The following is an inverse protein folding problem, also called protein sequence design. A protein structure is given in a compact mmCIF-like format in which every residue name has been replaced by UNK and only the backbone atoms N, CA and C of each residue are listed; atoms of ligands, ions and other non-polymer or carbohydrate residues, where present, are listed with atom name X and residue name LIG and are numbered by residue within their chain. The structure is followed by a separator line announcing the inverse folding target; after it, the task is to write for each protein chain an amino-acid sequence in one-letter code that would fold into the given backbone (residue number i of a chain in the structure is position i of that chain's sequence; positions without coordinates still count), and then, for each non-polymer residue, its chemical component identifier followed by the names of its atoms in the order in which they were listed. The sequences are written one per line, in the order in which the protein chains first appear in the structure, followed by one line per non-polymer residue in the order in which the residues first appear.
data_IF_686464578331
#
_entry.id   IF_686464578331
#
_cell.length_a   1.000
_cell.length_b   1.000
_cell.length_c   1.000
_cell.angle_alpha   90.00
_cell.angle_beta   90.00
_cell.angle_gamma   90.00
#
_symmetry.space_group_name_H-M   'P 1'
#
loop_
_entity.id
_entity.type
_entity.pdbx_description
1 polymer ?
#
# COMPACT_ATOMS: atom_id res chain seq x y z
N UNK A 1 -4.86 0.42 24.81
CA UNK A 1 -6.28 0.26 25.27
C UNK A 1 -5.93 -1.47 24.90
N UNK A 2 -6.89 -2.46 25.50
CA UNK A 2 -6.77 -3.55 24.71
C UNK A 2 -8.26 -4.32 24.20
N UNK A 3 -7.78 -4.37 23.01
CA UNK A 3 -8.81 -4.33 22.15
C UNK A 3 -9.96 -5.47 22.62
N UNK A 4 -9.19 -6.59 23.06
CA UNK A 4 -9.35 -7.78 24.25
C UNK A 4 -10.78 -7.73 25.12
N UNK A 5 -10.38 -6.24 25.48
CA UNK A 5 -11.81 -5.84 26.40
C UNK A 5 -13.29 -5.55 25.69
N UNK A 6 -13.19 -5.45 24.88
CA UNK A 6 -14.32 -5.51 23.97
C UNK A 6 -14.83 -6.45 22.67
N UNK A 7 -14.55 -8.14 23.31
CA UNK A 7 -14.52 -8.78 22.45
C UNK A 7 -15.64 -9.47 23.18
N UNK A 8 -16.50 -10.45 22.66
CA UNK A 8 -17.42 -11.47 23.23
C UNK A 8 -16.98 -12.71 22.72
N UNK A 9 -16.59 -13.31 23.76
CA UNK A 9 -16.21 -14.71 23.84
C UNK A 9 -17.26 -15.59 23.32
N UNK A 10 -18.65 -14.74 22.83
CA UNK A 10 -20.01 -16.61 22.34
C UNK A 10 -20.63 -15.47 21.33
N UNK A 11 -20.16 -15.91 20.70
CA UNK A 11 -22.11 -15.77 19.33
C UNK A 11 -23.40 -16.49 19.79
N UNK A 12 -24.36 -15.65 19.02
CA UNK A 12 -25.39 -15.55 19.28
C UNK A 12 -26.52 -15.01 20.41
N UNK A 13 -27.51 -15.02 20.26
CA UNK A 13 -28.53 -14.04 20.88
C UNK A 13 -28.01 -14.07 22.22
N UNK A 14 -27.78 -15.38 22.68
CA UNK A 14 -27.33 -15.31 24.31
C UNK A 14 -25.91 -14.67 24.48
N UNK A 15 -25.14 -13.89 23.59
CA UNK A 15 -23.84 -13.56 23.67
C UNK A 15 -23.70 -12.80 25.20
N UNK A 16 -22.39 -13.13 25.92
CA UNK A 16 -22.09 -11.72 27.17
C UNK A 16 -21.18 -10.75 26.80
N UNK A 17 -21.81 -9.52 27.34
CA UNK A 17 -20.90 -8.33 27.35
C UNK A 17 -19.97 -8.63 28.19
N UNK A 18 -19.15 -8.26 27.63
CA UNK A 18 -17.07 -7.79 28.29
C UNK A 18 -17.86 -6.36 29.40
N UNK A 19 -16.82 -6.68 30.39
CA UNK A 19 -16.95 -5.80 31.56
C UNK A 19 -16.97 -4.39 30.84
N UNK A 20 -16.59 -4.06 29.54
CA UNK A 20 -16.54 -2.58 29.27
C UNK A 20 -17.85 -2.50 28.85
N UNK A 21 -18.30 -3.74 28.16
CA UNK A 21 -19.95 -3.33 27.15
C UNK A 21 -21.24 -3.94 28.48
N UNK A 22 -20.55 -4.27 29.77
CA UNK A 22 -21.87 -4.07 30.52
C UNK A 22 -22.83 -3.12 30.82
N UNK A 23 -22.61 -1.70 30.70
CA UNK A 23 -23.42 -0.88 30.78
C UNK A 23 -24.89 -0.50 29.17
N UNK A 24 -24.55 -1.27 28.85
CA UNK A 24 -25.34 -1.55 27.90
C UNK A 24 -26.23 -2.60 27.68
N UNK A 25 -26.35 -3.59 28.63
CA UNK A 25 -27.53 -4.19 28.82
C UNK A 25 -28.50 -4.18 28.96
N UNK A 26 -29.27 -2.80 29.24
CA UNK A 26 -31.02 -2.93 28.70
C UNK A 26 -30.98 -2.11 27.40
N UNK A 27 -29.93 -2.57 27.00
CA UNK A 27 -29.98 -2.34 25.14
C UNK A 27 -29.57 -3.56 24.24
N UNK A 28 -29.82 -4.43 24.82
CA UNK A 28 -29.78 -5.86 24.19
C UNK A 28 -30.57 -6.01 23.12
N UNK A 29 -31.52 -5.59 23.13
CA UNK A 29 -32.79 -6.45 21.81
C UNK A 29 -32.52 -5.12 21.00
N UNK A 30 -31.64 -4.02 21.40
CA UNK A 30 -31.29 -3.01 20.07
C UNK A 30 -29.80 -3.29 19.45
N UNK A 31 -29.29 -3.94 19.67
CA UNK A 31 -27.60 -3.86 19.44
C UNK A 31 -26.98 -5.50 18.85
N UNK A 32 -26.27 -5.27 18.21
CA UNK A 32 -25.43 -6.52 17.38
C UNK A 32 -23.93 -6.33 17.92
N UNK A 33 -23.09 -6.47 18.61
CA UNK A 33 -21.85 -6.51 19.20
C UNK A 33 -21.35 -7.56 17.99
N UNK A 34 -20.11 -6.82 17.29
CA UNK A 34 -19.74 -7.54 16.29
C UNK A 34 -18.11 -7.66 17.08
N UNK A 35 -17.00 -9.12 17.17
CA UNK A 35 -15.87 -9.45 17.49
C UNK A 35 -14.95 -9.65 16.81
N UNK A 36 -14.01 -9.55 17.20
CA UNK A 36 -12.72 -10.28 15.98
C UNK A 36 -12.39 -9.21 14.91
N UNK A 37 -13.04 -7.57 15.14
CA UNK A 37 -12.61 -6.46 14.16
C UNK A 37 -11.24 -6.14 14.84
N UNK A 38 -10.17 -6.72 15.54
CA UNK A 38 -8.99 -6.04 15.37
C UNK A 38 -7.78 -6.81 15.06
N UNK A 39 -7.09 -6.67 14.65
CA UNK A 39 -5.55 -7.13 13.99
C UNK A 39 -4.76 -7.84 14.71
N UNK A 40 -4.29 -8.78 14.91
CA UNK A 40 -3.17 -9.69 15.92
C UNK A 40 -1.77 -8.96 15.97
N UNK A 41 -1.60 -8.58 14.50
CA UNK A 41 -0.33 -7.67 14.98
C UNK A 41 -0.33 -6.09 14.83
N UNK A 42 -1.33 -5.81 14.94
CA UNK A 42 -1.78 -4.28 15.80
C UNK A 42 -2.14 -4.12 17.37
N UNK A 43 -1.70 -5.29 18.12
CA UNK A 43 -0.95 -5.09 19.17
C UNK A 43 0.07 -4.52 19.67
N UNK A 44 -0.29 -3.36 21.22
CA UNK A 44 0.93 -2.88 21.80
C UNK A 44 1.40 -1.68 20.34
N UNK A 45 0.82 -1.28 19.52
CA UNK A 45 1.91 -0.59 18.41
C UNK A 45 1.39 0.71 18.41
N UNK A 46 0.17 1.07 19.36
CA UNK A 46 -1.02 1.92 19.19
C UNK A 46 -0.19 2.94 17.92
N UNK A 47 -0.48 4.26 17.78
CA UNK A 47 -0.50 5.05 16.56
C UNK A 47 -0.19 4.60 15.56
N UNK A 48 1.20 3.46 16.04
CA UNK A 48 1.48 2.70 14.42
C UNK A 48 0.52 2.00 13.72
N UNK A 49 -0.60 0.89 14.48
CA UNK A 49 -1.29 0.16 13.80
C UNK A 49 -1.83 0.71 12.29
N UNK A 50 -1.95 1.59 12.20
CA UNK A 50 -2.23 2.02 10.82
C UNK A 50 -1.17 1.30 9.56
N UNK A 51 -0.03 1.14 9.92
CA UNK A 51 0.91 0.29 9.40
C UNK A 51 0.48 -1.25 8.88
N UNK A 52 -0.50 -1.84 9.72
CA UNK A 52 -1.19 -3.07 9.69
C UNK A 52 -1.62 -3.24 8.95
N UNK A 53 -3.38 -1.85 8.73
CA UNK A 53 -4.46 -1.70 7.93
C UNK A 53 -4.46 -2.45 6.84
N UNK A 54 -4.04 -2.49 5.07
CA UNK A 54 -3.83 -2.57 4.25
C UNK A 54 -2.84 -4.05 4.07
N UNK A 55 -1.91 -4.25 5.07
CA UNK A 55 -1.15 -5.67 4.79
C UNK A 55 -1.21 -6.42 5.70
N UNK A 56 -1.66 -6.63 6.56
CA UNK A 56 -1.50 -7.55 7.94
C UNK A 56 -0.03 -7.78 8.69
N UNK A 57 0.62 -7.34 7.88
CA UNK A 57 2.27 -7.56 8.43
C UNK A 57 2.35 -7.44 10.10
N UNK A 58 3.43 -8.30 10.21
CA UNK A 58 4.03 -7.61 11.50
C UNK A 58 5.16 -6.45 11.60
N UNK A 59 4.78 -5.86 12.76
CA UNK A 59 5.96 -4.91 13.02
C UNK A 59 6.68 -4.64 14.27
N UNK A 60 7.75 -4.52 13.84
CA UNK A 60 9.08 -4.55 14.85
C UNK A 60 10.41 -4.37 14.53
N UNK A 61 11.82 -4.27 15.27
CA UNK A 61 12.50 -3.62 14.80
C UNK A 61 13.36 -4.47 13.72
N UNK A 62 12.91 -5.78 12.94
CA UNK A 62 13.41 -6.78 12.56
C UNK A 62 12.14 -6.95 11.52
N UNK A 63 11.51 -7.00 11.78
CA UNK A 63 9.94 -6.93 10.79
C UNK A 63 10.12 -6.05 9.70
N UNK A 64 9.37 -6.75 8.39
CA UNK A 64 9.41 -5.81 7.34
C UNK A 64 7.72 -5.79 6.94
N UNK A 65 7.26 -5.11 6.23
CA UNK A 65 6.11 -4.67 5.73
C UNK A 65 6.14 -5.68 4.34
N UNK A 66 4.96 -5.63 3.76
CA UNK A 66 4.13 -6.73 2.71
C UNK A 66 3.42 -6.00 1.85
N UNK A 67 2.68 -6.73 0.79
CA UNK A 67 2.15 -6.16 -0.22
C UNK A 67 0.60 -5.55 0.67
N UNK A 68 0.44 -4.50 0.42
CA UNK A 68 -1.25 -4.15 0.69
C UNK A 68 -2.45 -4.71 0.22
N UNK A 69 -3.37 -5.19 0.64
CA UNK A 69 -4.30 -5.54 -0.22
C UNK A 69 -4.87 -5.07 -1.38
N UNK A 70 -5.08 -3.85 -1.61
CA UNK A 70 -5.38 -2.46 -2.73
C UNK A 70 -4.14 -2.62 -3.63
N UNK A 71 -2.82 -3.10 -3.08
CA UNK A 71 -2.07 -3.39 -3.84
C UNK A 71 -2.16 -4.62 -4.66
N UNK A 72 -2.28 -5.53 -4.34
CA UNK A 72 -2.52 -7.27 -4.69
C UNK A 72 -3.75 -7.30 -5.38
N UNK A 73 -4.59 -6.25 -5.14
CA UNK A 73 -5.93 -6.00 -6.47
C UNK A 73 -5.51 -5.82 -7.62
N UNK A 74 -4.78 -4.25 -7.64
CA UNK A 74 -4.00 -3.79 -8.41
C UNK A 74 -3.36 -4.81 -8.99
N UNK A 75 -2.29 -5.65 -8.96
CA UNK A 75 -2.00 -6.36 -9.57
C UNK A 75 -2.64 -7.41 -10.45
N UNK A 76 -3.91 -7.17 -10.11
CA UNK A 76 -4.88 -7.95 -11.21
C UNK A 76 -5.72 -7.54 -12.16
N UNK A 77 -6.08 -6.36 -11.48
CA UNK A 77 -7.07 -5.01 -12.21
C UNK A 77 -6.27 -4.31 -12.41
N UNK A 78 -5.07 -3.78 -12.14
CA UNK A 78 -4.35 -3.01 -12.99
C UNK A 78 -3.99 -2.61 -14.44
N UNK A 79 -4.05 -4.39 -15.39
CA UNK A 79 -3.95 -3.87 -16.35
C UNK A 79 -4.73 -3.97 -17.56
N UNK A 80 -5.99 -3.78 -16.94
CA UNK A 80 -7.66 -2.72 -17.43
C UNK A 80 -7.62 -1.24 -17.61
N UNK A 81 -6.77 -0.91 -16.48
CA UNK A 81 -6.59 0.39 -16.15
C UNK A 81 -5.57 1.50 -16.65
N UNK A 82 -5.66 2.81 -16.87
CA UNK A 82 -4.71 3.91 -17.21
C UNK A 82 -4.05 4.20 -16.34
N UNK A 83 -4.48 4.16 -14.82
CA UNK A 83 -3.80 4.23 -13.26
C UNK A 83 -3.91 2.56 -12.73
N UNK A 84 -3.19 1.89 -12.54
CA UNK A 84 -3.26 0.48 -11.52
C UNK A 84 -3.65 0.48 -10.21
N UNK A 85 -3.00 1.54 -9.61
CA UNK A 85 -3.82 2.36 -8.58
C UNK A 85 -2.92 3.58 -8.13
N UNK A 86 -4.06 4.30 -7.80
CA UNK A 86 -4.13 5.75 -7.51
C UNK A 86 -3.97 6.48 -5.86
N UNK A 87 -2.93 6.44 -5.07
CA UNK A 87 -3.43 6.80 -3.78
C UNK A 87 -3.79 7.88 -3.20
N UNK A 88 -4.49 7.79 -2.61
CA UNK A 88 -5.33 9.65 -2.20
C UNK A 88 -5.11 9.21 -0.82
N UNK A 89 -4.58 10.87 0.12
CA UNK A 89 -5.01 10.80 1.46
C UNK A 89 -4.61 12.33 1.51
N UNK A 90 -5.55 12.85 2.59
CA UNK A 90 -5.92 14.33 3.29
C UNK A 90 -5.04 15.02 3.82
N UNK A 91 -3.64 14.00 4.54
CA UNK A 91 -2.41 14.74 5.16
C UNK A 91 -1.49 13.51 4.13
N UNK A 92 -1.58 13.50 3.37
CA UNK A 92 -0.44 12.77 2.21
C UNK A 92 0.22 11.26 3.26
N UNK A 93 -0.65 10.64 3.98
CA UNK A 93 -0.19 9.70 4.79
C UNK A 93 -0.51 8.60 3.53
N UNK A 94 0.57 7.44 3.65
CA UNK A 94 0.88 6.80 2.89
C UNK A 94 -0.02 5.22 3.62
N UNK A 95 -0.82 4.77 2.76
CA UNK A 95 -1.40 3.14 3.10
C UNK A 95 -0.80 2.11 2.41
N UNK A 96 -1.00 2.53 0.97
CA UNK A 96 -0.24 1.06 -0.37
C UNK A 96 1.06 0.87 0.41
N UNK A 97 1.07 -0.23 0.33
CA UNK A 97 2.42 -1.05 0.34
C UNK A 97 2.62 -2.04 -0.95
N UNK A 98 3.65 -1.51 -1.42
CA UNK A 98 4.37 -2.75 -2.75
C UNK A 98 4.29 -4.25 -2.30
N UNK A 99 4.40 -4.74 -2.99
CA UNK A 99 5.33 -6.55 -2.68
C UNK A 99 6.47 -6.20 -1.65
N UNK A 100 7.48 -5.53 -2.10
CA UNK A 100 8.54 -4.84 -1.69
C UNK A 100 8.52 -4.77 -0.11
N UNK A 101 7.18 -4.29 0.35
CA UNK A 101 6.73 -3.65 1.58
C UNK A 101 7.45 -1.80 1.70
N UNK A 102 8.05 -1.11 0.29
CA UNK A 102 7.92 0.01 0.39
C UNK A 102 6.36 0.90 0.24
N UNK A 103 6.15 1.66 1.02
CA UNK A 103 4.95 2.41 1.63
C UNK A 103 4.47 3.72 0.03
N UNK A 104 3.76 3.28 -0.38
CA UNK A 104 3.52 4.28 -1.90
C UNK A 104 2.99 5.63 -1.87
N UNK A 105 3.49 6.46 -2.22
CA UNK A 105 3.05 8.18 -1.63
C UNK A 105 1.85 8.16 -2.38
N UNK A 106 1.27 9.07 -1.25
CA UNK A 106 -0.07 9.22 -1.55
C UNK A 106 -0.52 10.45 -2.24
N UNK A 107 -1.23 10.92 -3.22
CA UNK A 107 -1.47 12.45 -3.46
C UNK A 107 -2.12 12.93 -2.50
N UNK A 108 -1.47 14.20 -1.63
CA UNK A 108 -2.48 15.22 -0.87
C UNK A 108 -3.58 15.68 -1.29
N UNK A 109 -3.18 16.40 -2.96
CA UNK A 109 -4.33 17.40 -3.13
C UNK A 109 -4.95 16.26 -4.18
N UNK A 110 -6.31 16.11 -3.86
CA UNK A 110 -7.26 15.53 -4.64
C UNK A 110 -7.40 15.94 -6.40
N UNK A 111 -6.74 17.42 -6.42
CA UNK A 111 -6.77 17.99 -7.69
C UNK A 111 -5.89 17.41 -8.63
N UNK A 112 -4.65 17.06 -8.01
CA UNK A 112 -3.61 16.24 -8.83
C UNK A 112 -4.00 14.77 -9.50
N UNK A 113 -4.78 14.41 -8.27
CA UNK A 113 -5.56 12.62 -9.11
C UNK A 113 -6.27 13.41 -9.91
N UNK A 114 -7.44 14.31 -9.94
CA UNK A 114 -8.67 14.90 -11.46
C UNK A 114 -7.97 15.23 -12.35
N UNK A 115 -6.84 15.71 -12.62
CA UNK A 115 -6.06 16.38 -13.26
C UNK A 115 -5.22 15.05 -13.92
N UNK A 116 -4.79 14.19 -13.50
CA UNK A 116 -4.48 13.09 -14.02
C UNK A 116 -5.20 12.34 -14.85
N UNK A 117 -6.79 12.28 -13.47
CA UNK A 117 -7.72 11.67 -14.46
C UNK A 117 -8.52 11.91 -15.56
N UNK A 118 -8.72 13.63 -16.03
CA UNK A 118 -9.23 13.97 -16.78
C UNK A 118 -9.17 14.80 -17.54
N UNK A 119 -7.77 15.30 -17.07
CA UNK A 119 -6.99 16.70 -17.90
C UNK A 119 -6.46 16.14 -19.05
N UNK A 120 -6.51 16.88 -20.14
CA UNK A 120 -5.72 17.04 -21.12
C UNK A 120 -3.92 17.38 -21.01
N UNK A 121 -3.25 16.30 -21.61
CA UNK A 121 -1.92 16.46 -21.09
C UNK A 121 -1.17 17.75 -21.55
N UNK A 122 -0.78 18.81 -20.30
CA UNK A 122 0.12 20.29 -20.87
C UNK A 122 0.56 19.85 -21.62
N UNK A 123 0.72 20.86 -22.85
CA UNK A 123 1.33 21.08 -23.88
C UNK A 123 1.39 19.53 -24.92
N UNK A 124 0.18 18.82 -24.96
CA UNK A 124 -0.41 17.69 -25.82
C UNK A 124 0.33 16.20 -25.55
N UNK A 125 -0.46 15.11 -26.09
CA UNK A 125 0.20 13.57 -25.72
C UNK A 125 1.69 13.57 -26.17
N UNK A 126 2.21 14.25 -27.44
CA UNK A 126 3.81 14.47 -28.09
C UNK A 126 4.71 14.82 -26.56
N UNK A 127 3.96 15.76 -25.99
CA UNK A 127 5.60 16.09 -25.42
C UNK A 127 5.60 15.03 -23.94
N UNK A 128 4.30 14.50 -23.17
CA UNK A 128 4.22 13.65 -22.32
C UNK A 128 5.18 12.44 -22.77
N UNK A 129 3.94 12.05 -24.17
CA UNK A 129 5.50 11.03 -24.65
C UNK A 129 6.84 10.80 -24.21
N UNK A 130 7.24 12.15 -25.09
CA UNK A 130 8.55 12.51 -25.06
C UNK A 130 9.22 12.51 -23.63
N UNK A 131 8.43 12.84 -22.38
CA UNK A 131 8.72 12.51 -21.44
C UNK A 131 8.77 11.22 -20.93
N UNK A 132 7.93 10.52 -21.08
CA UNK A 132 7.43 8.93 -20.75
C UNK A 132 9.26 8.14 -21.35
N UNK A 133 9.31 8.13 -22.23
CA UNK A 133 10.66 8.20 -23.37
C UNK A 133 11.53 8.56 -22.53
N UNK A 134 12.15 9.91 -22.20
CA UNK A 134 13.17 10.20 -21.59
C UNK A 134 13.19 8.78 -20.07
N UNK A 135 12.31 9.08 -19.26
CA UNK A 135 12.40 8.15 -18.20
C UNK A 135 12.40 6.81 -18.27
N UNK A 136 11.94 6.15 -19.26
CA UNK A 136 12.72 4.81 -19.79
C UNK A 136 13.84 5.01 -19.75
N UNK A 137 14.53 5.79 -20.92
CA UNK A 137 15.85 5.62 -20.96
C UNK A 137 16.99 6.11 -19.59
N UNK A 138 16.10 6.77 -18.72
CA UNK A 138 17.04 6.92 -17.72
C UNK A 138 16.92 5.19 -16.69
N UNK A 139 15.87 4.71 -16.84
CA UNK A 139 15.60 3.60 -15.96
C UNK A 139 16.82 2.48 -16.66
N UNK A 140 16.69 2.33 -17.98
CA UNK A 140 17.51 1.40 -18.60
C UNK A 140 19.33 1.99 -18.24
N UNK A 141 19.61 3.40 -18.19
CA UNK A 141 21.00 3.50 -17.88
C UNK A 141 21.06 2.97 -16.30
N UNK A 142 20.25 2.88 -14.78
CA UNK A 142 19.77 2.87 -14.16
C UNK A 142 20.09 1.32 -13.56
N UNK A 143 19.74 0.59 -14.87
CA UNK A 143 19.68 -1.02 -14.37
C UNK A 143 21.07 -1.64 -14.83
N UNK A 144 21.71 -0.94 -16.11
CA UNK A 144 22.98 -0.76 -16.66
C UNK A 144 24.15 -0.74 -15.50
N UNK A 145 23.88 0.60 -14.72
CA UNK A 145 24.51 0.52 -14.01
C UNK A 145 24.65 -0.95 -12.48
N UNK A 146 23.89 -1.01 -12.50
CA UNK A 146 23.25 -1.65 -11.07
C UNK A 146 23.45 -3.00 -11.80
N UNK A 147 23.64 -3.59 -12.83
CA UNK A 147 24.20 -4.91 -13.25
C UNK A 147 25.79 -4.85 -12.99
N UNK A 148 26.65 -3.89 -13.44
CA UNK A 148 27.78 -3.77 -13.35
C UNK A 148 28.13 -3.60 -11.44
N UNK A 149 27.78 -2.50 -11.00
CA UNK A 149 28.20 -2.96 -9.42
C UNK A 149 27.48 -4.42 -9.24
N UNK A 150 26.55 -5.24 -9.27
CA UNK A 150 26.24 -6.57 -9.35
C UNK A 150 27.27 -7.24 -8.89
N UNK A 151 28.03 -7.22 -10.26
CA UNK A 151 29.20 -8.04 -10.24
C UNK A 151 30.58 -8.40 -9.53
N UNK A 152 30.63 -6.63 -8.71
CA UNK A 152 31.39 -6.12 -7.87
C UNK A 152 30.81 -6.34 -6.11
N UNK A 153 29.91 -6.72 -6.06
CA UNK A 153 29.53 -6.93 -5.01
C UNK A 153 29.49 -8.16 -3.77
N UNK A 154 29.81 -8.12 -3.01
CA UNK A 154 29.18 -9.61 -1.78
C UNK A 154 28.07 -10.46 -1.73
N UNK A 155 28.04 -11.65 -1.36
CA UNK A 155 26.98 -12.10 -1.18
C UNK A 155 25.91 -11.44 -0.33
N UNK A 156 26.35 -10.52 0.65
CA UNK A 156 25.04 -10.23 1.36
C UNK A 156 24.52 -8.83 0.69
N UNK A 157 25.25 -7.48 0.46
CA UNK A 157 24.90 -6.59 -0.43
C UNK A 157 23.93 -7.25 -1.65
N UNK A 158 24.25 -8.06 -2.10
CA UNK A 158 23.92 -8.29 -3.82
C UNK A 158 22.31 -8.71 -3.26
N UNK A 159 21.66 -8.79 -2.00
CA UNK A 159 20.30 -9.31 -1.76
C UNK A 159 19.56 -7.82 -1.16
N UNK A 160 20.38 -6.77 -1.32
CA UNK A 160 19.84 -5.16 -1.16
C UNK A 160 20.05 -4.91 -2.71
N UNK A 161 20.83 -5.27 -3.48
CA UNK A 161 20.60 -4.56 -4.96
C UNK A 161 19.56 -5.41 -5.82
N UNK A 162 19.31 -6.35 -5.28
CA UNK A 162 17.74 -6.94 -5.73
C UNK A 162 16.41 -6.06 -5.94
N UNK A 163 16.55 -5.71 -4.35
CA UNK A 163 15.80 -5.35 -3.94
C UNK A 163 15.61 -4.09 -4.72
N UNK A 164 16.42 -3.11 -4.81
CA UNK A 164 16.72 -1.65 -5.59
C UNK A 164 16.20 -1.93 -7.09
N UNK A 165 16.69 -3.36 -7.89
CA UNK A 165 16.48 -3.54 -8.93
C UNK A 165 14.99 -4.01 -9.23
N UNK A 166 14.70 -4.17 -8.30
CA UNK A 166 13.08 -5.08 -8.42
C UNK A 166 11.98 -3.92 -8.69
N UNK A 167 12.31 -2.72 -7.47
CA UNK A 167 12.04 -1.40 -7.27
C UNK A 167 12.17 -0.74 -8.53
N UNK A 168 12.70 -0.33 -9.22
CA UNK A 168 13.18 -0.04 -10.52
C UNK A 168 12.45 -0.60 -11.90
N UNK A 169 12.44 -1.99 -11.86
CA UNK A 169 11.67 -2.72 -12.49
C UNK A 169 10.37 -2.70 -11.99
N UNK A 170 9.74 -2.67 -11.17
CA UNK A 170 8.34 -1.62 -11.23
C UNK A 170 7.93 -0.56 -11.84
N UNK A 171 8.65 0.33 -11.76
CA UNK A 171 9.16 2.05 -11.97
C UNK A 171 9.02 1.61 -14.10
N UNK A 172 10.03 0.57 -14.31
CA UNK A 172 9.86 0.52 -15.61
C UNK A 172 8.53 0.28 -16.00
N UNK A 173 7.78 -1.00 -15.77
CA UNK A 173 6.84 -1.22 -16.09
C UNK A 173 5.69 0.00 -15.89
N UNK A 174 5.58 0.30 -14.88
CA UNK A 174 4.47 2.07 -14.94
C UNK A 174 4.76 3.12 -15.40
N UNK A 175 5.88 3.11 -16.32
CA UNK A 175 6.43 3.67 -17.34
C UNK A 175 5.83 3.49 -18.71
N UNK A 176 6.33 2.01 -19.09
CA UNK A 176 5.54 1.46 -20.47
C UNK A 176 4.22 1.52 -20.55
N UNK A 177 3.15 1.28 -19.51
CA UNK A 177 2.24 1.26 -19.14
C UNK A 177 1.92 2.45 -19.77
N UNK A 178 1.99 3.93 -18.87
CA UNK A 178 1.52 5.33 -19.25
C UNK A 178 1.99 5.41 -20.99
N UNK A 179 2.92 4.55 -21.65
CA UNK A 179 3.40 5.42 -22.68
C UNK A 179 1.97 4.29 -23.59
N UNK A 180 2.04 3.09 -23.61
CA UNK A 180 0.75 2.29 -24.29
C UNK A 180 -0.44 3.17 -24.28
N UNK A 181 -1.12 3.64 -22.67
CA UNK A 181 -2.24 4.24 -22.54
C UNK A 181 -2.00 6.49 -23.37
N UNK A 182 -1.11 6.66 -23.92
CA UNK A 182 -1.27 7.90 -24.42
C UNK A 182 -1.34 7.62 -26.16
#
# INVERSE_FOLDING_TARGET
MNTHDYELTQAGPDYKFSRILAPLAKHRGNISPISGLHHPNAFGIAHSATQTWLTAAKHGPTDRNTISVDQLIAGVTGPKTRFPSLQISNQGQPLAVSADGIALPAHRQSGDAFKALFSEPTGGIEKQRRQLQRRESMLDLVLEDAKVLAKNLSREDRGRLDQYLTAVREVEVRTKRAEEWL
#
